data_IF_032108696309
#
_entry.id   IF_032108696309
#
_cell.length_a   1.000
_cell.length_b   1.000
_cell.length_c   1.000
_cell.angle_alpha   90.00
_cell.angle_beta   90.00
_cell.angle_gamma   90.00
#
_symmetry.space_group_name_H-M   'P 1'
#
loop_
_entity.id
_entity.type
_entity.pdbx_description
1 polymer ?
#
# COMPACT_ATOMS: atom_id res chain seq x y z
N UNK A 1 0.45 1.56 -8.98
CA UNK A 1 1.28 0.69 -8.93
C UNK A 1 1.31 -0.69 -9.31
N UNK A 2 2.65 -1.76 -9.71
CA UNK A 2 1.74 -2.93 -10.30
C UNK A 2 2.71 -3.68 -9.02
N UNK A 3 2.09 -5.04 -8.52
CA UNK A 3 2.45 -5.63 -7.31
C UNK A 3 3.81 -6.56 -8.31
N UNK A 4 4.45 -6.53 -7.42
CA UNK A 4 5.86 -7.38 -8.09
C UNK A 4 6.46 -8.83 -6.61
N UNK A 5 5.30 -8.93 -6.20
CA UNK A 5 5.75 -9.59 -4.66
C UNK A 5 5.26 -11.42 -5.30
N UNK A 6 4.88 -11.66 -6.21
CA UNK A 6 4.70 -13.04 -6.53
C UNK A 6 6.08 -13.49 -6.46
N UNK A 7 7.09 -13.05 -7.20
CA UNK A 7 8.52 -13.68 -7.49
C UNK A 7 8.99 -14.14 -8.60
N UNK A 8 8.18 -15.11 -9.09
CA UNK A 8 8.89 -15.88 -10.54
C UNK A 8 8.09 -14.10 -11.34
N UNK A 9 7.66 -13.42 -11.48
CA UNK A 9 7.01 -12.10 -12.16
C UNK A 9 8.13 -10.81 -12.08
N UNK A 10 9.03 -10.96 -10.96
CA UNK A 10 9.54 -9.41 -10.63
C UNK A 10 9.75 -9.05 -11.32
N UNK A 11 10.78 -9.66 -11.92
CA UNK A 11 11.59 -8.97 -13.22
C UNK A 11 10.74 -8.78 -14.32
N UNK A 12 9.81 -9.40 -14.74
CA UNK A 12 8.72 -9.04 -15.76
C UNK A 12 8.34 -7.44 -15.55
N UNK A 13 7.78 -7.34 -14.53
CA UNK A 13 6.91 -6.64 -13.48
C UNK A 13 8.17 -4.86 -13.72
N UNK A 14 9.38 -5.17 -12.69
CA UNK A 14 10.46 -4.02 -12.88
C UNK A 14 10.80 -3.74 -14.83
N UNK A 15 10.21 -4.83 -15.64
CA UNK A 15 10.98 -4.69 -16.92
C UNK A 15 9.76 -3.60 -17.90
N UNK A 16 8.72 -4.15 -17.37
CA UNK A 16 7.13 -3.38 -17.77
C UNK A 16 7.10 -2.01 -17.48
N UNK A 17 7.60 -1.68 -16.25
CA UNK A 17 7.59 -0.53 -15.50
C UNK A 17 8.31 0.64 -16.03
N UNK A 18 9.60 -0.30 -16.16
CA UNK A 18 11.16 0.33 -16.96
C UNK A 18 10.86 0.73 -18.56
N UNK A 19 10.24 0.26 -19.55
CA UNK A 19 9.98 -0.04 -20.77
C UNK A 19 8.50 0.52 -21.35
N UNK A 20 7.62 0.90 -20.27
CA UNK A 20 6.44 1.72 -20.84
C UNK A 20 6.27 2.55 -20.67
N UNK A 21 5.93 3.43 -21.92
CA UNK A 21 5.62 4.90 -22.53
C UNK A 21 5.10 5.66 -20.99
N UNK A 22 4.59 5.31 -20.12
CA UNK A 22 4.24 5.77 -18.50
C UNK A 22 5.25 5.18 -17.30
N UNK A 23 6.47 5.13 -17.71
CA UNK A 23 7.55 5.16 -16.76
C UNK A 23 7.84 6.03 -15.68
N UNK A 24 7.29 7.38 -16.21
CA UNK A 24 7.22 7.94 -15.09
C UNK A 24 6.34 8.18 -14.06
N UNK A 25 5.12 7.20 -13.78
CA UNK A 25 4.30 7.21 -12.96
C UNK A 25 3.68 5.64 -12.50
N UNK A 26 4.21 4.70 -13.36
CA UNK A 26 4.44 3.29 -12.84
C UNK A 26 5.37 3.02 -12.40
N UNK A 27 5.24 2.10 -11.24
CA UNK A 27 6.15 1.71 -10.10
C UNK A 27 5.87 0.53 -9.69
N UNK A 28 6.81 -0.43 -9.66
CA UNK A 28 6.67 -2.22 -8.95
C UNK A 28 6.54 -1.63 -7.57
N UNK A 29 5.71 -2.44 -7.06
CA UNK A 29 5.41 -2.36 -5.26
C UNK A 29 5.36 -3.71 -5.06
N UNK A 30 5.94 -3.82 -3.63
CA UNK A 30 6.27 -4.34 -2.32
C UNK A 30 5.33 -4.80 -1.37
N UNK A 31 4.58 -5.68 -1.30
CA UNK A 31 4.52 -6.32 0.78
C UNK A 31 5.49 -6.69 1.18
N UNK A 32 5.64 -6.04 2.69
CA UNK A 32 6.95 -6.46 3.16
C UNK A 32 5.82 -7.01 4.53
N UNK A 33 6.62 -8.26 4.99
CA UNK A 33 5.68 -8.48 6.16
C UNK A 33 6.21 -8.08 7.13
N UNK A 34 5.98 -7.17 8.22
CA UNK A 34 6.52 -6.82 9.16
C UNK A 34 5.93 -7.27 10.59
N UNK A 35 6.38 -8.21 10.92
CA UNK A 35 5.91 -8.58 12.59
C UNK A 35 6.10 -7.70 13.46
N UNK A 36 5.81 -8.37 14.85
CA UNK A 36 5.65 -7.77 16.18
C UNK A 36 7.41 -7.29 16.18
N UNK A 37 8.23 -8.46 16.11
CA UNK A 37 9.44 -8.11 16.39
C UNK A 37 10.12 -7.16 15.65
N UNK A 38 9.72 -6.83 14.39
CA UNK A 38 10.16 -5.94 13.48
C UNK A 38 10.29 -4.55 13.40
N UNK A 39 10.92 -3.63 13.20
CA UNK A 39 10.75 -2.55 13.30
C UNK A 39 9.85 -1.63 12.11
N UNK A 40 8.85 -1.15 12.76
CA UNK A 40 7.86 -0.77 11.73
C UNK A 40 8.11 0.28 10.98
N UNK A 41 7.42 0.29 9.71
CA UNK A 41 7.70 1.34 8.72
C UNK A 41 7.47 2.37 8.71
N UNK A 42 6.84 2.95 10.18
CA UNK A 42 6.49 4.20 10.39
C UNK A 42 7.83 5.08 10.87
N UNK A 43 8.31 4.61 11.50
CA UNK A 43 9.50 4.85 12.22
C UNK A 43 11.00 4.95 11.51
N UNK A 44 10.81 4.27 10.27
CA UNK A 44 11.64 4.09 8.91
C UNK A 44 12.22 6.12 9.02
N UNK A 45 13.45 6.12 8.84
CA UNK A 45 14.11 7.07 8.51
C UNK A 45 14.17 7.80 7.23
N UNK A 46 13.65 8.51 6.31
CA UNK A 46 13.56 8.93 4.98
C UNK A 46 15.17 9.04 4.86
N UNK A 47 15.73 8.51 3.81
CA UNK A 47 17.06 9.24 3.17
C UNK A 47 16.45 9.64 1.89
N UNK A 48 17.66 10.26 1.56
CA UNK A 48 17.99 11.51 0.69
C UNK A 48 17.60 10.68 -0.62
N UNK A 49 16.86 11.09 -1.64
CA UNK A 49 15.61 10.87 -2.39
C UNK A 49 14.51 10.02 -2.21
N UNK A 50 14.28 9.51 -1.11
CA UNK A 50 12.91 8.75 -1.23
C UNK A 50 11.98 9.63 -0.15
N UNK A 51 10.42 8.58 -0.15
CA UNK A 51 9.49 9.49 0.07
C UNK A 51 9.09 8.28 0.89
N UNK A 52 8.80 9.34 2.02
CA UNK A 52 7.99 8.25 3.58
C UNK A 52 6.69 8.61 3.18
N UNK A 53 5.21 7.86 3.19
CA UNK A 53 4.31 7.96 3.90
C UNK A 53 4.06 7.36 4.96
N UNK A 54 2.45 7.23 4.69
CA UNK A 54 1.87 6.49 5.83
C UNK A 54 1.81 4.35 5.80
N UNK A 55 2.90 4.36 6.44
CA UNK A 55 3.06 2.81 5.79
C UNK A 55 3.22 2.17 4.54
N UNK A 56 4.11 3.08 4.03
CA UNK A 56 4.51 2.89 2.87
C UNK A 56 5.85 3.91 2.66
N UNK A 57 6.69 3.13 1.73
CA UNK A 57 8.17 3.85 1.53
C UNK A 57 8.33 3.82 -0.03
N UNK A 58 8.78 5.12 -0.52
CA UNK A 58 9.54 4.78 -2.25
C UNK A 58 11.26 4.92 -2.15
N UNK A 59 11.47 3.99 -2.51
CA UNK A 59 12.68 4.15 -2.30
C UNK A 59 13.47 4.41 -3.70
N UNK A 60 14.40 4.83 -4.02
CA UNK A 60 15.47 5.11 -4.98
C UNK A 60 15.93 3.55 -5.42
N UNK A 61 15.67 2.94 -6.49
CA UNK A 61 16.63 1.43 -6.51
C UNK A 61 18.02 1.83 -6.49
N UNK A 62 18.48 0.93 -6.41
CA UNK A 62 19.72 0.70 -6.94
C UNK A 62 19.76 0.69 -7.94
N UNK A 63 21.27 1.49 -7.97
CA UNK A 63 21.92 2.42 -9.14
C UNK A 63 21.65 1.30 -10.74
N UNK A 64 20.43 2.27 -11.31
CA UNK A 64 19.98 1.67 -12.51
C UNK A 64 18.63 0.78 -12.21
N UNK A 65 18.39 1.06 -11.18
CA UNK A 65 16.81 0.03 -11.05
C UNK A 65 15.75 1.47 -10.79
N UNK A 66 14.42 0.79 -11.31
CA UNK A 66 13.24 1.43 -10.79
C UNK A 66 13.00 1.89 -9.94
N UNK A 67 13.13 3.27 -9.77
CA UNK A 67 11.67 3.39 -8.60
C UNK A 67 10.29 2.54 -8.12
N UNK A 68 10.67 1.86 -6.60
CA UNK A 68 9.65 0.85 -5.97
C UNK A 68 9.30 1.20 -4.67
N UNK A 69 8.04 0.98 -4.51
CA UNK A 69 6.92 1.29 -3.73
C UNK A 69 7.18 0.06 -2.56
N UNK A 70 8.07 0.27 -1.44
CA UNK A 70 7.50 -0.88 -0.70
C UNK A 70 6.47 -0.36 0.92
N UNK A 71 5.89 -1.32 1.22
CA UNK A 71 4.59 -1.28 2.26
C UNK A 71 4.39 -1.95 3.04
N UNK A 72 3.79 -1.69 4.50
CA UNK A 72 3.39 -2.66 5.25
C UNK A 72 2.30 -3.37 4.99
N UNK A 73 2.38 -4.12 4.80
CA UNK A 73 1.19 -5.44 4.51
C UNK A 73 0.35 -5.41 5.34
N UNK A 74 1.11 -6.07 6.91
CA UNK A 74 -0.15 -5.91 7.66
C UNK A 74 -0.48 -5.30 7.82
N UNK A 75 0.02 -4.12 8.60
CA UNK A 75 -0.40 -2.70 8.72
C UNK A 75 -1.61 -2.52 7.71
N UNK A 76 -1.58 -2.55 6.12
CA UNK A 76 -2.71 -2.02 5.40
C UNK A 76 -3.96 -2.88 5.24
N UNK A 77 -3.58 -4.52 5.71
CA UNK A 77 -4.28 -5.29 5.34
C UNK A 77 -5.79 -5.13 6.76
N UNK A 78 -5.20 -5.02 8.19
CA UNK A 78 -5.95 -3.97 8.66
C UNK A 78 -6.24 -3.05 8.58
N UNK A 79 -5.55 -2.06 8.22
CA UNK A 79 -6.45 -0.94 7.44
C UNK A 79 -7.78 -1.16 6.90
N UNK A 80 -7.67 -1.94 5.84
CA UNK A 80 -8.76 -2.47 5.02
C UNK A 80 -9.76 -2.56 5.55
N UNK A 81 -9.47 -4.08 6.46
CA UNK A 81 -10.47 -4.64 7.06
C UNK A 81 -11.46 -3.63 8.03
N UNK A 82 -10.87 -2.57 8.73
CA UNK A 82 -11.38 -1.83 9.84
C UNK A 82 -12.13 -0.53 8.82
N UNK A 83 -11.66 -1.05 7.69
CA UNK A 83 -12.88 -0.06 7.19
C UNK A 83 -14.21 -0.43 6.26
N UNK A 84 -13.48 -1.62 5.80
CA UNK A 84 -15.04 -3.01 5.52
C UNK A 84 -15.67 -3.66 6.69
N UNK A 85 -15.31 -2.77 7.61
CA UNK A 85 -16.01 -3.85 9.05
C UNK A 85 -16.74 -2.27 9.51
N UNK A 86 -16.72 -0.73 9.09
CA UNK A 86 -17.71 0.19 9.57
C UNK A 86 -18.85 0.18 8.68
N UNK A 87 -19.75 0.12 9.59
CA UNK A 87 -21.29 0.50 8.86
C UNK A 87 -21.69 1.34 7.86
N UNK A 88 -22.32 1.13 7.17
CA UNK A 88 -22.54 1.18 5.53
C UNK A 88 -23.10 2.78 6.16
N UNK A 89 -22.65 3.98 5.60
CA UNK A 89 -22.61 5.39 5.91
C UNK A 89 -21.89 6.12 7.00
N UNK A 90 -20.83 5.05 7.43
CA UNK A 90 -19.64 5.70 7.99
C UNK A 90 -18.79 6.43 7.75
N UNK A 91 -18.39 7.24 8.20
CA UNK A 91 -17.13 8.96 7.67
C UNK A 91 -15.63 7.55 6.63
N UNK A 92 -15.20 6.48 7.22
CA UNK A 92 -14.37 6.19 6.92
C UNK A 92 -14.74 4.67 6.70
N UNK A 93 -16.09 3.88 6.07
CA UNK A 93 -15.95 3.44 5.56
C UNK A 93 -15.55 2.60 4.25
N UNK A 94 -14.94 1.44 4.20
CA UNK A 94 -15.09 0.90 2.62
C UNK A 94 -16.39 0.23 1.92
N UNK A 95 -16.82 0.70 0.86
CA UNK A 95 -18.14 -0.22 0.79
C UNK A 95 -17.93 -0.96 -0.64
N UNK A 96 -18.65 -1.59 -1.22
CA UNK A 96 -18.73 -2.34 -2.39
C UNK A 96 -19.54 -2.15 -3.02
N UNK A 97 -19.94 -1.81 -4.37
CA UNK A 97 -20.91 -0.91 -4.95
C UNK A 97 -21.78 -2.03 -5.17
N UNK A 98 -23.03 -2.16 -5.53
CA UNK A 98 -24.68 -2.49 -6.06
C UNK A 98 -24.84 -3.37 -4.71
N UNK A 99 -26.35 -4.12 -5.31
CA UNK A 99 -27.06 -4.31 -4.59
C UNK A 99 -27.26 -6.14 -4.02
N UNK A 100 -26.32 -6.70 -5.07
CA UNK A 100 -26.44 -7.88 -5.67
C UNK A 100 -24.82 -9.13 -4.75
N UNK A 101 -25.54 -9.57 -3.56
CA UNK A 101 -24.24 -9.80 -2.67
C UNK A 101 -23.71 -11.05 -3.88
N UNK A 102 -23.94 -12.00 -4.31
CA UNK A 102 -23.52 -13.09 -5.34
C UNK A 102 -22.67 -12.77 -6.28
N UNK A 103 -22.03 -11.23 -6.92
CA UNK A 103 -21.60 -10.73 -7.48
C UNK A 103 -20.31 -10.34 -6.47
N UNK A 104 -20.36 -10.51 -5.57
CA UNK A 104 -19.13 -9.97 -4.21
C UNK A 104 -18.47 -10.97 -4.26
N UNK A 105 -18.80 -12.48 -4.07
CA UNK A 105 -18.82 -13.99 -3.42
C UNK A 105 -17.08 -14.15 -3.49
N UNK A 106 -16.42 -13.71 -4.92
CA UNK A 106 -15.46 -14.29 -5.25
C UNK A 106 -14.66 -13.29 -4.39
N UNK A 107 -15.00 -11.77 -4.75
CA UNK A 107 -14.09 -10.61 -4.03
C UNK A 107 -13.80 -10.74 -2.18
N UNK A 108 -15.44 -11.48 -1.61
CA UNK A 108 -15.18 -11.68 -0.25
C UNK A 108 -14.87 -12.93 0.10
N UNK A 109 -14.64 -13.89 -0.32
CA UNK A 109 -13.87 -15.47 -0.27
C UNK A 109 -12.14 -14.93 -0.22
N UNK A 110 -11.90 -14.39 -1.48
CA UNK A 110 -10.56 -13.25 -1.37
C UNK A 110 -10.09 -12.72 0.07
N UNK A 111 -10.86 -11.90 0.06
CA UNK A 111 -10.54 -11.04 1.63
C UNK A 111 -10.67 -11.38 3.38
N UNK A 112 -11.45 -13.14 2.82
CA UNK A 112 -11.47 -13.55 4.04
C UNK A 112 -10.03 -14.77 4.16
N UNK A 113 -9.53 -15.27 3.07
CA UNK A 113 -8.59 -16.22 3.10
C UNK A 113 -7.95 -15.64 3.65
N UNK A 114 -7.09 -15.01 4.10
CA UNK A 114 -5.80 -14.79 5.62
C UNK A 114 -6.74 -14.39 6.87
N UNK A 115 -6.23 -15.20 7.64
CA UNK A 115 -6.37 -15.00 9.27
C UNK A 115 -5.69 -13.82 9.82
N UNK A 116 -6.39 -12.98 10.15
CA UNK A 116 -5.82 -12.02 11.67
C UNK A 116 -5.75 -12.97 12.49
N UNK A 117 -3.86 -12.51 12.97
CA UNK A 117 -3.66 -13.27 14.46
C UNK A 117 -2.90 -12.20 15.02
N UNK A 118 -3.76 -11.69 16.15
CA UNK A 118 -2.92 -10.63 17.21
C UNK A 118 -1.74 -11.38 18.17
N UNK A 119 -0.39 -10.59 17.54
CA UNK A 119 0.85 -11.03 18.03
C UNK A 119 1.29 -9.87 18.50
N UNK A 120 1.83 -9.79 20.53
CA UNK A 120 2.27 -9.23 21.19
C UNK A 120 3.79 -9.89 21.50
N UNK A 121 4.57 -8.95 21.64
CA UNK A 121 6.16 -8.58 22.09
C UNK A 121 6.53 -7.05 22.62
N UNK A 122 7.21 -7.46 23.46
CA UNK A 122 8.00 -5.94 23.81
C UNK A 122 7.10 -4.70 24.29
N UNK A 123 6.00 -5.29 24.32
CA UNK A 123 4.26 -3.78 25.05
C UNK A 123 3.87 -3.78 23.65
N UNK A 124 3.80 -4.21 22.42
CA UNK A 124 3.74 -3.85 21.35
C UNK A 124 2.54 -4.86 20.61
N UNK A 125 1.55 -4.39 20.09
CA UNK A 125 0.43 -5.40 19.28
C UNK A 125 0.61 -4.94 18.30
N UNK A 126 0.63 -5.75 17.24
CA UNK A 126 0.55 -5.98 15.86
C UNK A 126 -0.53 -6.95 15.40
N UNK A 127 -1.25 -6.59 14.48
CA UNK A 127 -2.02 -7.78 13.61
C UNK A 127 -0.94 -8.25 12.48
N UNK A 128 -0.70 -9.93 12.62
CA UNK A 128 0.07 -10.44 11.61
C UNK A 128 -1.10 -10.98 11.03
N UNK A 129 -1.17 -10.97 9.51
CA UNK A 129 -1.84 -11.57 8.52
C UNK A 129 -1.07 -12.71 7.87
N UNK A 130 -2.17 -13.49 8.55
CA UNK A 130 -1.41 -15.45 8.08
C UNK A 130 -2.40 -15.91 7.04
N UNK A 131 -1.71 -16.74 6.11
CA UNK A 131 -2.98 -17.70 4.86
C UNK A 131 -2.41 -18.76 5.75
N UNK A 132 -3.80 -19.41 5.55
CA UNK A 132 -3.54 -20.91 5.94
C UNK A 132 -3.63 -21.60 4.66
N UNK A 133 -2.77 -22.78 4.97
CA UNK A 133 -2.54 -23.38 3.95
C UNK A 133 -3.09 -24.34 3.19
N UNK A 134 -4.48 -24.26 3.58
CA UNK A 134 -5.74 -24.77 2.67
C UNK A 134 -6.24 -23.45 1.73
N UNK A 135 -5.90 -22.76 1.56
CA UNK A 135 -6.74 -21.45 0.89
C UNK A 135 -5.61 -20.10 0.65
N UNK A 136 -4.96 -20.66 -0.43
CA UNK A 136 -3.78 -20.03 -1.22
C UNK A 136 -4.26 -18.66 -1.89
N UNK A 137 -5.45 -18.33 -2.39
CA UNK A 137 -6.08 -17.76 -2.79
C UNK A 137 -6.61 -16.06 -2.14
N UNK A 138 -5.52 -15.43 -2.09
CA UNK A 138 -5.64 -13.63 -1.76
C UNK A 138 -5.09 -13.20 -2.41
N UNK A 139 -5.29 -12.87 -3.49
CA UNK A 139 -4.76 -12.12 -4.74
C UNK A 139 -5.65 -10.69 -4.86
N UNK A 140 -6.85 -11.00 -4.69
CA UNK A 140 -8.07 -9.84 -4.49
C UNK A 140 -7.63 -9.02 -2.97
N UNK A 141 -7.32 -9.79 -1.93
CA UNK A 141 -6.76 -8.80 -0.96
C UNK A 141 -5.78 -8.17 -0.95
N UNK A 142 -4.71 -8.84 -1.91
CA UNK A 142 -3.43 -7.67 -1.93
C UNK A 142 -3.59 -6.66 -2.96
N UNK A 143 -4.68 -6.56 -3.89
CA UNK A 143 -4.75 -6.06 -5.06
C UNK A 143 -5.88 -4.75 -4.31
N UNK A 144 -6.52 -5.14 -3.17
CA UNK A 144 -7.67 -3.95 -2.81
C UNK A 144 -6.33 -3.05 -1.86
N UNK A 145 -5.93 -3.64 -1.35
CA UNK A 145 -4.63 -3.14 -0.40
C UNK A 145 -3.39 -2.09 -1.53
N UNK A 146 -2.99 -2.62 -2.30
CA UNK A 146 -2.14 -2.04 -2.94
C UNK A 146 -3.08 -0.94 -3.73
N UNK A 147 -4.47 -0.51 -4.07
CA UNK A 147 -5.27 0.35 -4.49
C UNK A 147 -5.35 1.44 -3.25
N UNK A 148 -5.44 0.60 -1.75
CA UNK A 148 -5.20 1.59 -0.97
C UNK A 148 -3.82 2.23 -0.65
N UNK A 149 -2.85 1.63 -0.88
CA UNK A 149 -1.96 1.90 -1.06
C UNK A 149 -1.32 3.27 -1.55
N UNK A 150 -1.80 2.86 -2.92
CA UNK A 150 -1.68 3.67 -4.23
C UNK A 150 -2.45 5.18 -3.79
N UNK A 151 -4.22 5.13 -3.26
CA UNK A 151 -4.58 5.98 -3.34
C UNK A 151 -4.08 7.55 -2.15
N UNK A 152 -3.43 6.58 -1.45
CA UNK A 152 -2.18 7.17 0.05
C UNK A 152 -0.61 7.59 -0.56
N UNK A 153 -0.49 7.08 -1.62
CA UNK A 153 0.54 7.72 -2.33
C UNK A 153 0.35 8.83 -3.02
N UNK A 154 -0.56 9.30 -3.65
CA UNK A 154 -1.24 10.68 -4.44
C UNK A 154 -1.77 11.48 -3.24
N UNK A 155 -2.14 11.38 -1.96
CA UNK A 155 -2.39 11.93 -1.08
C UNK A 155 -3.90 11.76 -0.44
N UNK A 156 -4.72 10.66 -1.04
CA UNK A 156 -6.14 10.56 -0.27
C UNK A 156 -5.45 10.33 0.96
N UNK A 157 -6.50 11.32 2.14
CA UNK A 157 -5.87 11.01 3.51
C UNK A 157 -7.69 10.98 4.05
N UNK A 158 -7.94 10.13 5.30
CA UNK A 158 -9.22 10.51 5.46
C UNK A 158 -9.03 11.97 6.36
N UNK A 159 -10.67 12.60 6.94
CA UNK A 159 -10.55 13.29 7.57
C UNK A 159 -10.13 14.11 8.48
N UNK A 160 -9.96 12.90 9.34
CA UNK A 160 -9.03 12.93 10.05
C UNK A 160 -7.54 12.47 10.76
N UNK A 161 -6.83 12.32 9.43
CA UNK A 161 -5.48 12.19 9.24
C UNK A 161 -4.62 13.54 9.75
N UNK A 162 -4.23 14.39 10.20
CA UNK A 162 -3.46 15.07 10.01
C UNK A 162 -1.96 14.55 9.37
N UNK A 163 -2.01 14.91 8.09
CA UNK A 163 -0.85 14.73 7.62
C UNK A 163 -0.28 16.05 6.56
N UNK A 164 0.83 16.50 6.98
CA UNK A 164 1.15 17.57 6.61
C UNK A 164 0.83 17.93 5.34
N UNK A 165 0.12 18.83 4.77
CA UNK A 165 -0.01 19.39 3.24
C UNK A 165 1.09 18.52 2.74
N UNK A 166 1.27 17.81 1.88
CA UNK A 166 2.14 17.30 0.84
C UNK A 166 2.74 18.87 0.05
N UNK A 167 3.74 19.22 0.09
CA UNK A 167 4.18 20.49 -0.32
C UNK A 167 3.91 19.88 -1.92
N UNK A 168 2.94 21.25 -2.59
CA UNK A 168 2.87 21.25 -3.70
C UNK A 168 4.20 21.11 -4.49
N UNK A 169 3.50 20.13 -5.51
CA UNK A 169 4.98 19.95 -6.71
C UNK A 169 4.81 21.47 -7.80
N UNK A 170 5.91 22.32 -7.29
CA UNK A 170 6.31 23.62 -8.08
C UNK A 170 6.87 23.31 -9.11
N UNK A 171 6.53 23.69 -10.53
CA UNK A 171 7.22 23.40 -11.59
C UNK A 171 8.69 24.61 -11.13
N UNK A 172 9.81 23.85 -11.81
CA UNK A 172 11.19 25.08 -11.70
C UNK A 172 10.93 26.12 -12.58
N UNK A 173 9.94 26.08 -13.55
CA UNK A 173 10.25 27.43 -14.37
C UNK A 173 8.97 28.38 -13.48
N UNK A 174 8.08 28.09 -12.66
CA UNK A 174 7.88 28.90 -11.21
C UNK A 174 8.58 29.44 -10.28
N UNK A 175 9.32 28.82 -9.96
CA UNK A 175 10.18 28.62 -9.23
C UNK A 175 11.46 29.78 -9.12
N UNK A 176 11.24 30.03 -10.78
CA UNK A 176 12.65 31.09 -11.40
C UNK A 176 11.82 32.09 -11.90
N UNK A 177 10.66 32.26 -12.07
CA UNK A 177 9.88 33.27 -12.09
C UNK A 177 9.48 34.33 -11.18
N UNK A 178 9.30 33.36 -9.74
CA UNK A 178 9.29 33.89 -8.37
C UNK A 178 10.53 35.10 -7.79
N UNK A 179 11.72 34.43 -8.68
CA UNK A 179 12.95 34.96 -8.33
C UNK A 179 13.62 36.16 -9.17
N UNK A 180 12.49 36.43 -9.77
CA UNK A 180 12.76 38.03 -10.84
C UNK A 180 11.79 38.82 -10.31
#
# INVERSE_FOLDING_TARGET
TVDASWGPQTDTVYRFCRQSGYAAILMPSHGHFIGVTSKPMAEYQKREGERIGMHWRISQGAARSVKHVTFDSNWWKSFVHNRLAVQMGGKTALTLFGNRPQLHQILADQLLAEKRVPAEARGRVVDEWKLPPDKPDNHLLDCVVGCAVGASIQGATLSNTNLDPSKKRVKFSQLQAQKR
#
